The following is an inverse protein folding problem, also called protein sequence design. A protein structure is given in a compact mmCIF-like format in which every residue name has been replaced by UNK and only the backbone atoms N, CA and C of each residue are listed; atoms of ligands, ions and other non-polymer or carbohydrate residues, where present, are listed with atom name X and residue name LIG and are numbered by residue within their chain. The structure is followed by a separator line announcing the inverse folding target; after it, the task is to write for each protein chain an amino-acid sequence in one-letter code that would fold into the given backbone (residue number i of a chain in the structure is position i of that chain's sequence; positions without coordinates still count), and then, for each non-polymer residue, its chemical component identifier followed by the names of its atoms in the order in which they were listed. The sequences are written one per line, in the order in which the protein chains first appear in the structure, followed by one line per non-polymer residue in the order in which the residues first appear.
data_IF_016219556768
#
_entry.id   IF_016219556768
#
_cell.length_a   1.000
_cell.length_b   1.000
_cell.length_c   1.000
_cell.angle_alpha   90.00
_cell.angle_beta   90.00
_cell.angle_gamma   90.00
#
_symmetry.space_group_name_H-M   'P 1'
#
loop_
_entity.id
_entity.type
_entity.pdbx_description
1 polymer ?
#
# COMPACT_ATOMS: atom_id res chain seq x y z
N UNK A 1 -11.80 -12.81 20.70
CA UNK A 1 -10.50 -11.93 20.39
C UNK A 1 -11.81 -11.07 19.26
N UNK A 2 -12.01 -10.33 19.75
CA UNK A 2 -13.16 -9.20 19.19
C UNK A 2 -12.61 -8.31 18.52
N UNK A 3 -11.38 -7.70 18.13
CA UNK A 3 -11.00 -6.79 17.63
C UNK A 3 -10.34 -7.72 16.21
N UNK A 4 -10.46 -9.21 16.04
CA UNK A 4 -9.50 -9.65 14.82
C UNK A 4 -10.44 -9.43 13.83
N UNK A 5 -11.74 -9.20 14.10
CA UNK A 5 -13.04 -8.97 13.15
C UNK A 5 -13.28 -7.20 12.45
N UNK A 6 -11.96 -6.20 13.38
CA UNK A 6 -12.38 -5.07 12.79
C UNK A 6 -11.61 -4.69 11.47
N UNK A 7 -11.53 -4.23 10.21
CA UNK A 7 -11.17 -4.02 9.40
C UNK A 7 -9.96 -2.55 9.36
N UNK A 8 -8.69 -2.57 9.46
CA UNK A 8 -7.76 -1.71 9.36
C UNK A 8 -7.37 -0.93 8.48
N UNK A 9 -7.78 0.11 8.33
CA UNK A 9 -7.29 0.94 7.00
C UNK A 9 -5.92 1.42 6.80
N UNK A 10 -4.90 0.91 6.21
CA UNK A 10 -3.31 1.84 6.10
C UNK A 10 -3.62 2.27 5.12
N UNK A 11 -3.21 3.66 5.33
CA UNK A 11 -2.89 4.74 4.40
C UNK A 11 -1.39 4.91 4.08
N UNK A 12 -0.90 4.98 2.43
CA UNK A 12 0.29 4.98 2.17
C UNK A 12 0.11 5.95 1.41
N UNK A 13 1.11 7.20 1.47
CA UNK A 13 1.48 7.95 0.58
C UNK A 13 2.80 8.09 0.17
N UNK A 14 2.90 8.37 -1.09
CA UNK A 14 4.03 7.93 -1.72
C UNK A 14 4.31 8.44 -2.92
N UNK A 15 5.53 9.51 -2.93
CA UNK A 15 6.39 10.24 -4.05
C UNK A 15 7.89 9.48 -4.24
N UNK A 16 7.89 9.00 -5.49
CA UNK A 16 9.35 8.57 -5.42
C UNK A 16 9.90 7.64 -4.40
N UNK A 17 8.95 6.50 -4.38
CA UNK A 17 9.34 5.90 -3.10
C UNK A 17 10.08 4.17 -3.45
N UNK A 18 10.41 4.11 -4.80
CA UNK A 18 10.77 2.79 -4.84
C UNK A 18 11.89 1.69 -4.10
N UNK A 19 12.71 2.81 -3.72
CA UNK A 19 13.86 1.81 -2.60
C UNK A 19 13.53 1.46 -1.24
N UNK A 20 12.07 2.02 -1.12
CA UNK A 20 11.13 1.55 0.51
C UNK A 20 10.15 0.64 0.18
N UNK A 21 9.13 0.76 -1.06
CA UNK A 21 8.19 0.79 -1.12
C UNK A 21 8.16 -1.17 -1.20
N UNK A 22 8.93 -1.70 -1.41
CA UNK A 22 9.13 -3.12 -1.62
C UNK A 22 9.23 -3.31 0.31
N UNK A 23 10.00 -2.94 0.57
CA UNK A 23 9.83 -3.83 2.14
C UNK A 23 9.15 -3.37 2.88
N UNK A 24 7.69 -1.94 2.77
CA UNK A 24 7.35 -1.54 3.57
C UNK A 24 6.01 -2.81 2.97
N UNK A 25 5.73 -2.89 1.12
CA UNK A 25 4.53 -3.83 1.38
C UNK A 25 4.56 -5.01 1.81
N UNK A 26 6.48 -5.95 1.84
CA UNK A 26 6.33 -6.96 2.38
C UNK A 26 5.68 -6.53 3.89
N UNK A 27 5.98 -5.80 5.27
CA UNK A 27 5.55 -5.46 6.12
C UNK A 27 4.30 -5.37 6.29
N UNK A 28 3.61 -4.82 5.35
CA UNK A 28 1.92 -4.99 5.67
C UNK A 28 2.06 -6.18 5.37
N UNK A 29 2.05 -6.98 4.38
CA UNK A 29 0.99 -8.37 4.04
C UNK A 29 1.86 -9.40 5.06
N UNK A 30 2.73 -9.58 5.75
CA UNK A 30 3.47 -10.57 6.53
C UNK A 30 2.95 -9.81 8.16
N UNK A 31 2.73 -8.79 8.03
CA UNK A 31 1.83 -8.78 9.92
C UNK A 31 0.81 -9.97 10.15
N UNK A 32 0.89 -10.16 11.30
CA UNK A 32 -0.25 -11.49 12.01
C UNK A 32 -1.26 -10.78 11.75
N UNK A 33 -1.97 -9.72 11.91
CA UNK A 33 -3.40 -9.35 11.66
C UNK A 33 -3.70 -9.25 10.23
N UNK A 34 -4.65 -9.87 9.94
CA UNK A 34 -4.74 -10.16 8.11
C UNK A 34 -5.96 -9.23 7.96
N UNK A 35 -7.05 -8.45 9.06
CA UNK A 35 -8.19 -8.29 8.47
C UNK A 35 -7.92 -6.65 8.43
N UNK A 36 -6.74 -6.28 7.03
CA UNK A 36 -6.75 -4.92 6.34
C UNK A 36 -6.42 -4.50 5.02
N UNK A 37 -7.15 -3.10 5.12
CA UNK A 37 -6.96 -2.74 3.80
C UNK A 37 -5.45 -2.11 3.43
N UNK A 38 -4.97 -1.70 2.47
CA UNK A 38 -3.76 -0.78 1.95
C UNK A 38 -4.94 -0.09 1.04
N UNK A 39 -4.55 2.22 1.63
CA UNK A 39 -4.82 2.62 0.69
C UNK A 39 -3.69 3.64 0.14
N UNK A 40 -3.24 3.23 -1.16
CA UNK A 40 -2.07 3.52 -1.47
C UNK A 40 -2.20 4.71 -2.47
N UNK A 41 -1.72 5.87 -2.21
CA UNK A 41 -1.88 7.23 -2.86
C UNK A 41 -0.71 7.33 -3.44
N UNK A 42 -0.55 7.43 -4.43
CA UNK A 42 0.77 7.88 -5.50
C UNK A 42 0.74 9.62 -5.73
N UNK A 43 1.50 10.37 -5.64
CA UNK A 43 1.77 11.67 -5.61
C UNK A 43 2.65 11.88 -6.79
N UNK A 44 1.96 11.51 -8.24
CA UNK A 44 2.79 11.60 -9.19
C UNK A 44 4.10 11.32 -9.17
N UNK A 45 4.37 9.83 -8.87
CA UNK A 45 5.78 9.65 -8.97
C UNK A 45 6.25 8.95 -10.33
N UNK A 46 7.56 9.62 -10.83
CA UNK A 46 8.36 9.16 -11.83
C UNK A 46 8.90 8.40 -11.90
N UNK A 47 9.10 7.05 -10.51
CA UNK A 47 10.17 6.13 -10.73
C UNK A 47 9.42 5.05 -10.92
N UNK A 48 10.08 3.82 -10.60
CA UNK A 48 9.05 2.44 -10.52
C UNK A 48 8.36 2.47 -9.75
N UNK A 49 7.46 3.55 -8.24
CA UNK A 49 6.81 3.20 -7.56
C UNK A 49 5.18 2.53 -7.67
N UNK A 50 5.33 3.15 -8.77
CA UNK A 50 4.04 2.27 -9.60
C UNK A 50 3.57 1.20 -10.48
N UNK A 51 4.74 0.96 -10.50
CA UNK A 51 5.11 -0.38 -11.54
C UNK A 51 5.27 -1.36 -10.45
N UNK A 52 6.01 -0.98 -8.82
CA UNK A 52 6.12 -1.99 -7.59
C UNK A 52 4.89 -1.69 -7.25
N UNK A 53 3.75 -1.58 -6.95
CA UNK A 53 2.60 -1.44 -6.40
C UNK A 53 1.78 -2.58 -7.01
N UNK A 54 1.22 -2.21 -8.32
CA UNK A 54 1.00 -2.68 -9.36
C UNK A 54 1.56 -4.11 -9.43
N UNK A 55 2.64 -4.91 -9.45
CA UNK A 55 3.07 -5.76 -9.17
C UNK A 55 2.77 -6.45 -8.16
N UNK A 56 2.40 -5.95 -6.93
CA UNK A 56 2.34 -6.33 -6.03
C UNK A 56 0.51 -7.16 -5.63
N UNK A 57 0.44 -8.45 -5.73
CA UNK A 57 -0.77 -8.67 -6.32
C UNK A 57 -1.71 -9.11 -4.74
N UNK A 58 -2.31 -8.02 -4.78
CA UNK A 58 -2.90 -8.65 -2.73
C UNK A 58 -4.51 -7.66 -3.01
N UNK A 59 -5.37 -8.49 -3.58
CA UNK A 59 -6.68 -7.35 -3.60
C UNK A 59 -6.65 -6.40 -2.49
N UNK A 60 -6.39 -6.89 -1.24
CA UNK A 60 -6.79 -5.64 -0.02
C UNK A 60 -5.71 -4.34 -0.61
N UNK A 61 -4.99 -4.08 -1.43
CA UNK A 61 -4.08 -2.67 -1.83
C UNK A 61 -5.16 -2.47 -3.22
N UNK A 62 -5.94 -0.96 -2.55
CA UNK A 62 -6.58 -0.60 -3.64
C UNK A 62 -5.53 1.38 -3.80
N UNK A 63 -4.96 1.07 -4.92
CA UNK A 63 -4.51 2.37 -5.67
C UNK A 63 -4.98 3.18 -5.76
N UNK A 64 -4.18 4.20 -5.72
CA UNK A 64 -5.03 6.07 -6.27
C UNK A 64 -3.78 6.63 -6.70
N UNK A 65 -3.92 7.47 -7.94
CA UNK A 65 -3.04 7.79 -8.14
C UNK A 65 -3.61 9.32 -8.01
N UNK A 66 -2.40 10.32 -8.27
CA UNK A 66 -3.05 11.70 -7.93
C UNK A 66 -2.61 12.15 -9.20
N UNK A 67 -3.99 13.21 -9.64
CA UNK A 67 -3.40 13.79 -11.47
C UNK A 67 -2.69 14.88 -11.07
N UNK A 68 -3.16 15.72 -9.62
CA UNK A 68 -2.89 17.21 -9.46
C UNK A 68 -2.24 17.07 -8.03
N UNK A 69 -1.30 17.85 -7.73
CA UNK A 69 -0.41 18.19 -6.87
C UNK A 69 -0.91 19.23 -5.67
#
# INVERSE_FOLDING_TARGET
MKNKDKLVSIILNCFNGEEYLKHALKSITNQSYQNWELIFWDNKSNDKSIKIIKNFKDKRIKCFLSKNF
#
